data_IF_970718537848
#
_entry.id   IF_970718537848
#
_cell.length_a   1.000
_cell.length_b   1.000
_cell.length_c   1.000
_cell.angle_alpha   90.00
_cell.angle_beta   90.00
_cell.angle_gamma   90.00
#
_symmetry.space_group_name_H-M   'P 1'
#
loop_
_entity.id
_entity.type
_entity.pdbx_description
1 polymer ?
#
# COMPACT_ATOMS: atom_id res chain seq x y z
N UNK A 1 8.08 -10.09 25.08
CA UNK A 1 7.85 -10.16 24.19
C UNK A 1 6.69 -10.99 23.65
N UNK A 2 5.25 -10.10 23.43
CA UNK A 2 4.45 -11.12 22.80
C UNK A 2 4.90 -10.88 21.35
N UNK A 3 4.61 -11.80 20.65
CA UNK A 3 4.79 -12.21 19.25
C UNK A 3 3.47 -11.65 18.83
N UNK A 4 3.06 -10.56 18.23
CA UNK A 4 1.71 -10.29 17.28
C UNK A 4 1.69 -11.46 16.39
N UNK A 5 0.69 -12.06 16.48
CA UNK A 5 -0.30 -13.33 15.44
C UNK A 5 -0.18 -12.43 13.99
N UNK A 6 0.70 -13.03 12.90
CA UNK A 6 0.49 -12.54 11.59
C UNK A 6 -0.16 -13.62 10.77
N UNK A 7 -1.20 -13.59 9.92
CA UNK A 7 -2.18 -14.36 8.66
C UNK A 7 -2.00 -13.23 7.84
N UNK A 8 -1.28 -14.31 6.48
CA UNK A 8 -0.79 -13.90 5.34
C UNK A 8 -1.98 -14.89 4.69
N UNK A 9 -2.42 -14.51 3.89
CA UNK A 9 -3.23 -14.53 2.41
C UNK A 9 -2.61 -14.51 1.21
N UNK A 10 -2.43 -15.58 0.67
CA UNK A 10 -2.68 -15.33 -1.01
C UNK A 10 -3.56 -16.67 -1.78
N UNK A 11 -3.95 -16.15 -2.62
CA UNK A 11 -4.97 -16.76 -3.60
C UNK A 11 -4.72 -17.88 -3.29
N UNK A 12 -3.65 -19.02 -3.69
CA UNK A 12 -3.44 -19.88 -3.36
C UNK A 12 -3.21 -20.78 -2.04
N UNK A 13 -3.33 -20.10 -1.04
CA UNK A 13 -4.40 -20.50 0.82
C UNK A 13 -5.45 -20.21 0.64
N UNK A 14 -6.01 -19.03 -0.20
CA UNK A 14 -7.69 -19.13 -0.26
C UNK A 14 -8.18 -20.01 -1.21
N UNK A 15 -8.22 -20.50 -2.26
CA UNK A 15 -8.23 -21.42 -3.07
C UNK A 15 -8.22 -22.96 -1.93
N UNK A 16 -7.10 -23.56 -1.59
CA UNK A 16 -6.56 -24.40 -1.11
C UNK A 16 -7.66 -24.40 0.36
N UNK A 17 -8.10 -23.75 0.98
CA UNK A 17 -8.48 -23.66 2.03
C UNK A 17 -10.44 -23.19 1.96
N UNK A 18 -10.82 -22.89 0.52
CA UNK A 18 -12.36 -22.77 0.09
C UNK A 18 -13.23 -23.52 0.23
N UNK A 19 -12.68 -24.77 -0.13
CA UNK A 19 -14.04 -26.09 0.39
C UNK A 19 -14.23 -25.65 1.86
N UNK A 20 -13.58 -25.72 2.62
CA UNK A 20 -13.66 -25.31 4.30
C UNK A 20 -14.26 -24.55 4.45
N UNK A 21 -14.17 -23.68 3.84
CA UNK A 21 -14.99 -22.11 4.35
C UNK A 21 -16.50 -22.04 4.41
N UNK A 22 -17.06 -22.97 3.52
CA UNK A 22 -18.15 -23.99 3.60
C UNK A 22 -18.88 -24.66 4.74
N UNK A 23 -17.94 -25.06 5.73
CA UNK A 23 -18.32 -25.08 6.73
C UNK A 23 -18.58 -24.73 8.66
N UNK A 24 -19.66 -24.70 8.83
CA UNK A 24 -19.78 -23.73 9.82
C UNK A 24 -18.73 -23.84 11.12
N UNK A 25 -18.60 -25.23 11.25
CA UNK A 25 -17.28 -26.01 12.49
C UNK A 25 -15.70 -25.56 11.99
N UNK A 26 -15.39 -25.19 10.76
CA UNK A 26 -14.54 -24.47 10.53
C UNK A 26 -14.27 -23.33 10.36
N UNK A 27 -15.31 -22.45 10.31
CA UNK A 27 -15.90 -20.70 10.43
C UNK A 27 -15.09 -20.48 11.81
N UNK A 28 -16.24 -21.43 12.81
CA UNK A 28 -16.12 -21.27 14.20
C UNK A 28 -14.79 -21.79 15.15
N UNK A 29 -13.98 -21.95 14.55
CA UNK A 29 -12.42 -22.24 14.77
C UNK A 29 -11.73 -21.35 13.99
N UNK A 30 -11.76 -20.93 12.70
CA UNK A 30 -11.43 -19.71 12.16
C UNK A 30 -11.57 -18.38 12.96
N UNK A 31 -12.81 -18.58 13.27
CA UNK A 31 -13.27 -16.95 13.95
C UNK A 31 -12.38 -17.17 15.36
N UNK A 32 -12.03 -17.64 16.18
CA UNK A 32 -11.63 -18.20 17.66
C UNK A 32 -10.13 -17.36 17.21
N UNK A 33 -9.53 -18.06 16.50
CA UNK A 33 -7.71 -17.34 15.81
C UNK A 33 -8.18 -16.18 15.41
N UNK A 34 -8.92 -15.66 14.82
CA UNK A 34 -8.77 -14.22 14.61
C UNK A 34 -9.22 -13.49 15.33
N UNK A 35 -9.54 -14.19 16.14
CA UNK A 35 -9.30 -12.68 17.96
C UNK A 35 -8.20 -12.29 18.34
N UNK A 36 -7.29 -12.99 17.77
CA UNK A 36 -5.44 -12.79 18.09
C UNK A 36 -4.78 -12.38 16.88
N UNK A 37 -5.43 -11.99 15.81
CA UNK A 37 -4.48 -11.91 14.94
C UNK A 37 -4.24 -10.33 14.45
N UNK A 38 -3.07 -9.82 14.86
CA UNK A 38 -2.99 -8.28 14.72
C UNK A 38 -2.33 -7.56 13.46
N UNK A 39 -1.68 -8.66 12.68
CA UNK A 39 -1.09 -8.14 11.52
C UNK A 39 -1.73 -9.35 10.38
N UNK A 40 -2.20 -8.37 9.38
CA UNK A 40 -2.41 -9.09 8.27
C UNK A 40 -1.79 -8.95 6.94
N UNK A 41 -1.69 -9.71 5.85
CA UNK A 41 -1.02 -9.29 5.10
C UNK A 41 -1.65 -10.44 3.96
N UNK A 42 -2.12 -9.39 2.85
CA UNK A 42 -2.72 -9.94 1.46
C UNK A 42 -1.66 -10.02 0.41
N UNK A 43 -1.56 -11.22 0.21
CA UNK A 43 -0.23 -11.08 -1.29
C UNK A 43 -1.04 -11.67 -2.34
N UNK A 44 -1.67 -10.41 -3.25
CA UNK A 44 -1.88 -11.14 -4.53
C UNK A 44 -1.36 -10.76 -5.87
N UNK A 45 -0.39 -11.16 -6.28
CA UNK A 45 0.42 -10.96 -7.47
C UNK A 45 -0.41 -11.04 -8.93
N UNK A 46 -1.98 -11.38 -9.15
CA UNK A 46 -2.35 -11.14 -9.99
C UNK A 46 -4.23 -10.53 -9.95
N UNK A 47 -5.28 -10.70 -10.67
CA UNK A 47 -6.34 -10.22 -10.54
C UNK A 47 -7.10 -11.64 -10.10
N UNK A 48 -7.88 -11.46 -8.73
CA UNK A 48 -8.21 -12.30 -8.19
C UNK A 48 -9.88 -12.76 -9.07
N UNK A 49 -9.24 -14.37 -9.13
CA UNK A 49 -11.10 -14.83 -9.44
C UNK A 49 -12.20 -14.30 -8.64
N UNK A 50 -13.61 -14.66 -9.39
CA UNK A 50 -14.55 -14.27 -8.41
C UNK A 50 -14.78 -15.48 -7.37
N UNK A 51 -14.51 -16.45 -7.46
CA UNK A 51 -14.46 -17.17 -6.52
C UNK A 51 -13.67 -17.03 -5.48
N UNK A 52 -12.04 -16.86 -5.60
CA UNK A 52 -11.32 -16.27 -4.38
C UNK A 52 -11.68 -15.09 -3.74
N UNK A 53 -12.42 -14.20 -4.39
CA UNK A 53 -13.10 -12.85 -3.80
C UNK A 53 -14.10 -13.09 -3.24
N UNK A 54 -15.04 -14.64 -3.28
CA UNK A 54 -16.18 -14.32 -2.37
C UNK A 54 -15.24 -14.83 -1.25
N UNK A 55 -14.66 -15.95 -1.00
CA UNK A 55 -14.13 -16.92 -0.07
C UNK A 55 -12.79 -15.93 0.97
N UNK A 56 -12.23 -14.58 0.26
CA UNK A 56 -11.65 -13.37 0.81
C UNK A 56 -12.50 -12.81 1.77
N UNK A 57 -13.44 -12.04 1.07
CA UNK A 57 -14.49 -11.69 1.49
C UNK A 57 -15.63 -12.22 2.71
N UNK A 58 -15.56 -13.64 3.02
CA UNK A 58 -15.65 -14.34 3.93
C UNK A 58 -14.70 -14.32 5.17
N UNK A 59 -13.32 -14.15 4.67
CA UNK A 59 -12.53 -14.40 5.61
C UNK A 59 -12.07 -13.00 6.50
N UNK A 60 -12.63 -11.95 5.71
CA UNK A 60 -12.58 -10.64 5.75
C UNK A 60 -13.37 -9.98 7.09
N UNK A 61 -14.83 -10.40 6.05
CA UNK A 61 -15.92 -10.25 7.92
C UNK A 61 -15.37 -10.90 9.38
N UNK A 62 -14.24 -12.14 9.19
CA UNK A 62 -14.50 -12.69 10.88
C UNK A 62 -13.12 -11.40 11.08
N UNK A 63 -12.41 -11.20 10.47
CA UNK A 63 -11.18 -10.13 10.79
C UNK A 63 -11.70 -8.99 10.86
N UNK A 64 -12.22 -8.39 10.15
CA UNK A 64 -13.17 -6.83 10.50
C UNK A 64 -14.73 -7.20 10.39
N UNK A 65 -15.22 -7.67 11.62
CA UNK A 65 -16.74 -7.56 12.06
C UNK A 65 -17.50 -6.51 11.52
N UNK A 66 -18.61 -6.24 10.97
CA UNK A 66 -19.29 -5.11 10.73
C UNK A 66 -20.32 -4.27 11.99
N UNK A 67 -19.62 -3.22 12.40
CA UNK A 67 -20.21 -2.74 13.26
C UNK A 67 -19.01 -2.97 14.59
N UNK A 68 -17.99 -3.83 14.53
CA UNK A 68 -17.45 -4.46 16.14
C UNK A 68 -15.77 -3.93 15.51
N UNK A 69 -15.15 -2.99 16.51
CA UNK A 69 -13.47 -3.13 16.08
C UNK A 69 -12.76 -4.08 15.99
N UNK A 70 -12.29 -4.55 15.24
CA UNK A 70 -11.15 -5.27 14.91
C UNK A 70 -9.74 -4.85 15.54
N UNK A 71 -9.01 -6.43 15.96
CA UNK A 71 -8.14 -6.32 16.79
C UNK A 71 -7.05 -6.31 15.90
N UNK A 72 -7.05 -6.38 14.22
CA UNK A 72 -6.11 -6.01 13.17
C UNK A 72 -5.66 -4.60 13.67
N UNK A 73 -4.66 -3.96 13.87
CA UNK A 73 -3.64 -3.11 13.98
C UNK A 73 -2.85 -2.84 12.46
N UNK A 74 -2.45 -3.87 12.16
CA UNK A 74 -1.45 -3.63 10.40
C UNK A 74 -2.39 -4.18 9.36
N UNK A 75 -2.06 -3.67 8.23
CA UNK A 75 -2.43 -4.25 7.15
C UNK A 75 -1.56 -4.22 5.91
N UNK A 76 -0.94 -4.83 5.22
CA UNK A 76 -0.16 -4.73 4.52
C UNK A 76 -1.38 -5.46 2.69
N UNK A 77 -1.45 -4.93 1.84
CA UNK A 77 -1.77 -4.97 0.51
C UNK A 77 -0.87 -5.45 -0.54
N UNK A 78 -1.41 -6.33 -1.70
CA UNK A 78 -1.00 -6.60 -2.94
C UNK A 78 -2.06 -6.42 -3.84
N UNK A 79 -2.22 -6.06 -4.67
CA UNK A 79 -3.28 -5.44 -5.42
C UNK A 79 -4.78 -5.79 -5.19
N UNK A 80 -5.00 -6.60 -4.11
CA UNK A 80 -6.23 -6.86 -3.52
C UNK A 80 -7.14 -5.41 -2.67
N UNK A 81 -6.80 -4.32 -3.52
CA UNK A 81 -6.85 -2.89 -2.41
C UNK A 81 -8.57 -3.04 -3.13
N UNK A 82 -9.27 -3.47 -4.28
CA UNK A 82 -10.69 -2.69 -4.16
C UNK A 82 -11.64 -4.31 -3.30
N UNK A 83 -11.11 -5.38 -3.01
CA UNK A 83 -11.90 -6.53 -2.45
C UNK A 83 -11.27 -5.80 -0.91
N UNK A 84 -10.26 -5.64 -0.64
CA UNK A 84 -9.98 -5.25 1.14
C UNK A 84 -10.76 -4.19 1.43
N UNK A 85 -10.48 -2.98 0.59
CA UNK A 85 -10.82 -1.49 0.98
C UNK A 85 -11.93 -1.07 1.72
N UNK A 86 -13.12 -1.81 1.27
CA UNK A 86 -14.39 -1.20 2.08
C UNK A 86 -14.35 -2.34 3.19
N UNK A 87 -13.58 -3.17 3.76
CA UNK A 87 -13.33 -3.99 4.79
C UNK A 87 -12.22 -3.11 6.30
N UNK A 88 -11.93 -2.25 5.58
CA UNK A 88 -10.96 -1.42 6.17
C UNK A 88 -11.74 0.05 6.55
N UNK A 89 -12.78 0.11 6.12
CA UNK A 89 -13.50 1.30 6.56
C UNK A 89 -14.12 0.97 7.98
N UNK A 90 -13.51 2.41 8.87
CA UNK A 90 -14.61 2.48 10.51
C UNK A 90 -13.79 1.38 11.33
N UNK A 91 -12.50 0.97 10.81
CA UNK A 91 -11.67 0.50 11.76
C UNK A 91 -10.09 1.32 11.78
N UNK A 92 -9.62 1.64 12.87
CA UNK A 92 -8.11 1.73 13.18
C UNK A 92 -7.16 0.97 13.12
N UNK A 93 -6.72 1.58 12.07
CA UNK A 93 -5.32 0.33 11.88
C UNK A 93 -4.34 1.79 11.99
N UNK A 94 -3.17 1.29 13.08
CA UNK A 94 -1.83 1.74 13.26
C UNK A 94 -1.04 2.00 11.92
N UNK A 95 -0.85 0.56 11.12
CA UNK A 95 -0.40 0.61 10.05
C UNK A 95 -0.52 0.12 8.65
N UNK A 96 -0.73 0.86 7.71
CA UNK A 96 -1.69 0.51 6.44
C UNK A 96 -0.12 0.28 5.41
N UNK A 97 -0.07 -0.73 4.48
CA UNK A 97 0.97 -0.97 3.62
C UNK A 97 -0.26 -1.36 2.12
N UNK A 98 -0.01 -0.60 1.43
CA UNK A 98 -0.33 -0.74 -0.08
C UNK A 98 0.58 -0.66 -1.12
N UNK A 99 0.81 -2.18 -2.01
CA UNK A 99 1.69 -2.36 -2.91
C UNK A 99 0.43 -2.56 -4.35
N UNK A 100 0.95 -1.82 -5.23
CA UNK A 100 0.32 -1.82 -6.61
C UNK A 100 1.47 -2.35 -8.04
N UNK A 101 0.84 -3.52 -8.34
CA UNK A 101 1.23 -3.65 -10.10
C UNK A 101 1.04 -2.79 -10.95
N UNK A 102 1.92 -2.12 -11.77
CA UNK A 102 1.44 -1.59 -12.81
C UNK A 102 2.14 -2.30 -14.45
N UNK A 103 0.38 -3.04 -14.49
CA UNK A 103 0.99 -3.69 -15.82
C UNK A 103 0.10 -3.19 -16.53
N UNK A 104 0.02 -4.10 -17.70
CA UNK A 104 -1.24 -3.32 -19.16
C UNK A 104 -2.38 -3.33 -18.81
N UNK A 105 -3.21 -4.27 -17.98
CA UNK A 105 -4.69 -4.43 -17.23
C UNK A 105 -4.82 -2.95 -16.21
N UNK A 106 -3.87 -2.82 -15.69
CA UNK A 106 -4.02 -1.57 -14.53
C UNK A 106 -3.35 0.03 -14.89
N UNK A 107 -3.02 0.07 -15.47
CA UNK A 107 -2.92 1.34 -16.56
C UNK A 107 -2.92 1.22 -18.06
N UNK A 108 -3.27 2.42 -18.64
CA UNK A 108 -3.92 3.09 -20.08
C UNK A 108 -2.38 4.63 -20.64
N UNK A 109 -2.21 3.97 -21.73
CA UNK A 109 -1.35 5.02 -22.40
C UNK A 109 -2.52 6.18 -22.33
N UNK A 110 -1.47 7.50 -22.37
CA UNK A 110 -2.07 8.72 -22.73
C UNK A 110 -2.16 9.14 -24.13
N UNK A 111 -0.90 8.97 -24.45
CA UNK A 111 -0.74 9.40 -25.52
C UNK A 111 0.24 7.96 -26.50
N UNK A 112 0.12 8.38 -27.86
CA UNK A 112 0.62 7.70 -28.40
C UNK A 112 2.38 8.11 -28.82
N UNK A 113 3.13 7.13 -28.43
CA UNK A 113 4.29 7.42 -29.08
C UNK A 113 5.33 6.41 -29.54
N UNK A 114 6.47 6.89 -30.30
CA UNK A 114 6.78 5.95 -31.48
C UNK A 114 8.15 5.23 -30.24
N UNK A 115 8.40 3.94 -30.80
CA UNK A 115 9.05 3.14 -30.60
C UNK A 115 10.52 3.01 -29.63
N UNK A 116 11.00 2.57 -28.52
CA UNK A 116 11.98 3.40 -28.16
C UNK A 116 11.73 4.42 -27.14
N UNK A 117 10.11 4.93 -27.56
CA UNK A 117 10.26 6.51 -26.45
C UNK A 117 9.51 6.16 -24.94
N UNK A 118 9.48 6.80 -24.10
CA UNK A 118 8.86 6.34 -22.75
C UNK A 118 7.64 6.60 -23.25
N UNK A 119 6.34 5.62 -22.15
CA UNK A 119 4.92 5.52 -22.46
C UNK A 119 4.77 6.16 -21.85
N UNK A 120 3.58 7.53 -21.61
CA UNK A 120 3.15 8.10 -20.39
C UNK A 120 1.41 7.07 -19.91
N UNK A 121 1.68 6.77 -19.05
CA UNK A 121 0.88 6.08 -18.11
C UNK A 121 -0.19 6.75 -17.44
N UNK A 122 -1.24 6.69 -16.93
CA UNK A 122 -2.47 6.64 -16.09
C UNK A 122 -2.70 5.47 -15.49
N UNK A 123 -3.23 5.61 -14.07
CA UNK A 123 -3.67 4.03 -13.82
C UNK A 123 -5.00 4.16 -13.84
N UNK A 124 -5.73 3.10 -14.39
CA UNK A 124 -6.77 2.42 -14.93
C UNK A 124 -7.96 2.36 -13.45
N UNK A 125 -7.39 2.24 -12.55
CA UNK A 125 -8.30 2.34 -11.53
C UNK A 125 -8.37 3.35 -10.42
N UNK A 126 -9.48 3.94 -10.08
CA UNK A 126 -9.93 4.78 -8.66
C UNK A 126 -8.99 4.25 -7.81
N UNK A 127 -7.77 3.98 -7.71
CA UNK A 127 -7.30 4.12 -6.46
C UNK A 127 -7.13 4.90 -5.79
N UNK A 128 -6.82 6.28 -6.16
CA UNK A 128 -6.85 7.16 -5.39
C UNK A 128 -8.00 7.71 -4.60
N UNK A 129 -8.90 7.62 -5.09
CA UNK A 129 -10.34 7.73 -4.36
C UNK A 129 -10.12 6.87 -3.08
N UNK A 130 -10.32 5.54 -3.52
CA UNK A 130 -10.54 5.04 -2.62
C UNK A 130 -9.39 4.63 -1.63
N UNK A 131 -8.44 5.19 -1.48
CA UNK A 131 -7.13 5.48 -0.95
C UNK A 131 -7.60 6.58 0.04
N UNK A 132 -8.16 7.59 -0.57
CA UNK A 132 -8.99 8.65 0.24
C UNK A 132 -9.79 8.27 1.44
N UNK A 133 -10.70 7.66 0.57
CA UNK A 133 -11.75 6.71 1.27
C UNK A 133 -11.47 6.09 2.43
N UNK A 134 -10.69 5.38 2.75
CA UNK A 134 -9.68 4.52 3.42
C UNK A 134 -9.37 5.37 4.76
N UNK A 135 -8.36 6.53 4.38
CA UNK A 135 -7.58 7.35 4.68
C UNK A 135 -8.09 8.40 6.10
N UNK A 136 -9.21 8.85 5.38
CA UNK A 136 -9.93 9.80 5.76
C UNK A 136 -10.75 9.07 7.32
N UNK A 137 -10.75 7.48 7.19
CA UNK A 137 -11.34 6.85 8.21
C UNK A 137 -10.10 6.57 9.64
N UNK A 138 -9.28 6.89 9.32
CA UNK A 138 -8.04 6.12 9.70
C UNK A 138 -7.91 7.74 10.88
N UNK A 139 -8.28 7.45 12.27
CA UNK A 139 -7.56 8.20 12.82
C UNK A 139 -6.20 8.29 13.74
N UNK A 140 -5.76 6.60 13.86
CA UNK A 140 -4.85 6.50 14.48
C UNK A 140 -3.44 6.05 13.47
N UNK A 141 -3.44 6.40 12.13
CA UNK A 141 -2.36 5.84 11.21
C UNK A 141 -1.07 6.26 11.78
N UNK A 142 -0.52 5.33 12.53
CA UNK A 142 0.76 5.68 12.86
C UNK A 142 2.08 5.59 11.64
N UNK A 143 1.58 4.52 10.65
CA UNK A 143 2.94 4.09 9.47
C UNK A 143 1.83 3.78 8.05
N UNK A 144 2.16 4.58 7.19
CA UNK A 144 1.69 3.87 5.79
C UNK A 144 2.89 4.24 4.77
N UNK A 145 2.40 2.79 3.94
CA UNK A 145 3.56 2.81 3.05
C UNK A 145 2.86 2.33 1.40
N UNK A 146 3.28 2.92 0.48
CA UNK A 146 2.92 2.85 -0.64
C UNK A 146 3.73 2.41 -1.67
N UNK A 147 3.92 1.88 -2.15
CA UNK A 147 4.98 0.87 -3.54
C UNK A 147 4.17 0.74 -4.89
N UNK A 148 5.36 1.19 -5.56
CA UNK A 148 4.48 0.96 -6.82
C UNK A 148 5.47 -0.16 -7.49
N UNK A 149 5.29 -1.18 -7.88
CA UNK A 149 5.55 -2.39 -8.93
C UNK A 149 5.47 -2.52 -10.25
N UNK A 150 6.52 -2.77 -11.34
CA UNK A 150 6.33 -3.01 -11.99
C UNK A 150 7.04 -4.34 -12.97
N UNK A 151 6.01 -5.27 -13.71
CA UNK A 151 6.62 -6.25 -14.22
C UNK A 151 7.12 -5.61 -15.85
N UNK A 152 6.94 -4.33 -16.20
CA UNK A 152 7.40 -3.82 -17.85
C UNK A 152 8.76 -3.95 -18.10
N UNK A 153 9.38 -4.35 -18.98
CA UNK A 153 10.41 -3.87 -19.74
C UNK A 153 10.25 -2.75 -20.66
N UNK A 154 9.39 -2.13 -20.62
CA UNK A 154 9.46 -1.17 -21.40
C UNK A 154 9.22 0.26 -20.30
N UNK A 155 10.18 1.16 -20.89
CA UNK A 155 10.20 2.97 -19.90
C UNK A 155 8.63 2.98 -19.80
N UNK A 156 7.87 3.02 -18.77
CA UNK A 156 6.59 4.22 -18.81
C UNK A 156 6.89 5.13 -17.78
N UNK A 157 6.09 6.16 -18.33
CA UNK A 157 6.41 8.18 -17.23
C UNK A 157 4.50 7.80 -16.51
N UNK A 158 4.71 7.57 -15.54
CA UNK A 158 3.29 7.64 -14.68
C UNK A 158 2.70 9.22 -14.47
N UNK A 159 1.46 9.96 -14.83
CA UNK A 159 1.08 11.02 -14.79
C UNK A 159 0.39 11.04 -14.10
N UNK A 160 -0.04 9.90 -12.80
CA UNK A 160 -1.13 10.67 -12.22
C UNK A 160 -1.43 11.16 -10.83
N UNK A 161 -1.98 12.67 -11.31
CA UNK A 161 -1.82 13.44 -10.55
C UNK A 161 -2.68 13.24 -8.95
N UNK A 162 -3.48 12.71 -9.17
CA UNK A 162 -4.72 12.39 -7.99
C UNK A 162 -3.76 11.02 -7.48
N UNK A 163 -3.18 10.48 -7.57
CA UNK A 163 -2.85 9.25 -6.51
C UNK A 163 -1.66 10.30 -5.88
N UNK A 164 -1.32 11.35 -6.41
CA UNK A 164 0.32 11.96 -5.29
C UNK A 164 -0.90 13.43 -5.21
N UNK A 165 -1.73 13.71 -5.09
CA UNK A 165 -2.65 14.44 -3.92
C UNK A 165 -3.27 13.79 -3.08
N UNK A 166 -3.25 12.45 -3.28
CA UNK A 166 -3.94 11.55 -2.27
C UNK A 166 -3.26 11.01 -1.00
N UNK A 167 -2.21 10.54 -2.02
CA UNK A 167 -0.66 10.41 -0.78
C UNK A 167 -0.09 11.98 0.30
N UNK A 168 -0.23 12.95 -0.48
CA UNK A 168 -0.59 14.03 -0.30
C UNK A 168 -1.19 14.54 1.00
N UNK A 169 -2.78 14.02 1.38
CA UNK A 169 -3.61 14.04 2.14
C UNK A 169 -2.98 13.15 3.01
N UNK A 170 -2.58 12.05 2.94
CA UNK A 170 -1.79 10.99 4.01
C UNK A 170 -0.92 11.98 4.94
N UNK A 171 -0.09 12.54 3.92
CA UNK A 171 1.12 13.25 5.15
C UNK A 171 0.41 14.07 6.28
N UNK A 172 -1.05 14.71 5.84
CA UNK A 172 -1.28 15.36 6.65
C UNK A 172 -1.93 15.07 7.55
N UNK A 173 -2.21 13.82 7.95
CA UNK A 173 -2.66 13.02 8.90
C UNK A 173 -1.46 13.46 10.19
N UNK A 174 -2.69 14.00 11.72
CA UNK A 174 -1.48 14.13 12.75
C UNK A 174 -1.05 13.04 13.34
N UNK A 175 -1.65 11.90 13.35
CA UNK A 175 -1.31 10.20 14.20
C UNK A 175 0.22 9.70 13.10
N UNK A 176 0.12 10.27 11.85
CA UNK A 176 1.22 9.65 11.04
C UNK A 176 2.39 10.41 11.85
N UNK A 177 3.56 8.99 12.12
CA UNK A 177 4.98 9.25 12.38
C UNK A 177 6.10 8.38 11.34
N UNK A 178 5.10 7.83 10.67
CA UNK A 178 6.47 6.73 9.10
C UNK A 178 5.40 6.95 8.04
N UNK A 179 5.90 7.67 6.94
CA UNK A 179 5.48 7.30 5.45
C UNK A 179 6.91 6.93 5.09
N UNK A 180 6.35 5.91 4.26
CA UNK A 180 7.34 5.13 2.73
C UNK A 180 6.63 5.31 1.72
N UNK A 181 7.40 6.12 0.73
CA UNK A 181 6.72 5.83 -0.65
C UNK A 181 7.80 5.04 -1.05
N UNK A 182 7.49 4.10 -1.80
CA UNK A 182 8.59 2.91 -2.25
C UNK A 182 8.67 2.92 -3.95
N UNK A 183 9.37 3.54 -5.01
CA UNK A 183 9.61 3.22 -6.37
C UNK A 183 10.54 2.55 -6.79
N UNK A 184 10.82 1.90 -6.06
CA UNK A 184 12.40 1.36 -5.99
C UNK A 184 12.50 0.58 -7.33
N UNK A 185 11.13 -0.59 -7.50
CA UNK A 185 10.84 -1.78 -8.41
C UNK A 185 10.28 -0.92 -9.43
N UNK A 186 10.46 0.03 -9.86
CA UNK A 186 9.55 1.32 -10.92
C UNK A 186 11.36 1.05 -12.27
N UNK A 187 10.85 0.62 -13.39
CA UNK A 187 12.16 0.20 -14.31
C UNK A 187 10.95 1.57 -15.44
N UNK A 188 10.49 2.83 -14.46
CA UNK A 188 9.71 3.88 -15.03
C UNK A 188 9.95 5.10 -14.34
N UNK A 189 9.96 6.30 -15.40
CA UNK A 189 9.95 7.45 -14.94
C UNK A 189 8.80 8.52 -14.23
N UNK A 190 8.92 8.53 -12.85
CA UNK A 190 7.72 9.09 -11.98
C UNK A 190 8.04 10.84 -12.24
N UNK A 191 6.79 11.41 -12.68
CA UNK A 191 7.21 13.06 -13.22
C UNK A 191 8.09 13.81 -11.95
N UNK A 192 8.90 13.97 -13.01
CA UNK A 192 9.81 15.33 -12.39
C UNK A 192 8.84 16.00 -11.23
N UNK A 193 7.78 16.46 -11.63
CA UNK A 193 6.79 17.71 -11.16
C UNK A 193 6.44 16.96 -9.88
N UNK A 194 6.07 15.78 -10.06
CA UNK A 194 4.88 14.94 -8.88
C UNK A 194 6.20 15.04 -7.41
N UNK A 195 7.45 14.39 -8.10
CA UNK A 195 8.59 14.01 -7.17
C UNK A 195 8.81 15.27 -6.50
N UNK A 196 9.09 16.61 -7.21
CA UNK A 196 8.92 17.96 -6.75
C UNK A 196 8.26 18.55 -5.83
N UNK A 197 6.58 17.98 -5.88
CA UNK A 197 5.62 17.97 -4.71
C UNK A 197 5.67 17.06 -3.79
N UNK A 198 6.01 15.85 -3.62
CA UNK A 198 6.30 15.26 -2.71
C UNK A 198 7.33 15.18 -1.91
N UNK A 199 8.45 16.03 -2.49
CA UNK A 199 9.79 16.47 -1.90
C UNK A 199 9.68 18.12 -0.94
N UNK A 200 8.87 19.06 -1.77
CA UNK A 200 8.35 19.95 -1.02
C UNK A 200 7.85 19.91 0.07
N UNK A 201 6.76 18.50 -0.10
CA UNK A 201 5.85 18.25 1.09
C UNK A 201 6.30 17.31 2.08
N UNK A 202 7.53 16.48 1.43
CA UNK A 202 8.13 15.84 2.93
C UNK A 202 8.80 16.93 3.68
N UNK A 203 9.54 17.93 3.21
CA UNK A 203 10.64 18.93 3.74
C UNK A 203 9.47 20.10 4.57
N UNK A 204 8.52 20.00 4.06
CA UNK A 204 7.08 20.89 5.13
C UNK A 204 6.67 19.77 6.20
N UNK A 205 7.16 18.52 6.50
CA UNK A 205 5.99 18.16 7.79
C UNK A 205 6.96 18.05 8.75
N UNK A 206 6.19 18.72 9.87
CA UNK A 206 6.69 18.56 11.29
C UNK A 206 7.19 16.95 11.65
N UNK A 207 6.59 15.87 11.02
CA UNK A 207 6.89 14.96 11.46
C UNK A 207 8.06 13.76 10.85
N UNK A 208 9.00 12.88 11.21
CA UNK A 208 9.75 11.96 10.83
C UNK A 208 9.05 11.68 9.60
N UNK A 209 9.74 11.53 8.29
CA UNK A 209 9.34 11.15 7.48
C UNK A 209 10.25 9.83 6.16
N UNK A 210 10.08 9.21 6.03
CA UNK A 210 11.09 8.53 5.10
C UNK A 210 10.93 8.20 3.88
N UNK A 211 11.42 8.62 2.71
CA UNK A 211 11.33 8.73 1.37
C UNK A 211 12.27 7.96 0.44
N UNK A 212 11.82 6.40 -0.03
CA UNK A 212 12.60 5.59 -0.90
C UNK A 212 12.45 5.90 -2.47
N UNK A 213 12.93 6.80 -3.14
CA UNK A 213 12.72 7.07 -4.73
C UNK A 213 14.08 5.90 -5.44
N UNK A 214 14.24 4.39 -5.20
CA UNK A 214 15.37 4.12 -5.49
C UNK A 214 14.73 4.00 -7.51
N UNK A 215 15.88 4.04 -8.50
CA UNK A 215 15.86 3.84 -10.03
C UNK A 215 17.43 3.00 -10.23
N UNK A 216 16.70 1.83 -10.84
CA UNK A 216 18.01 0.73 -10.88
C UNK A 216 18.69 1.68 -12.82
N UNK A 217 19.46 2.03 -12.81
CA UNK A 217 20.39 2.43 -13.93
C UNK A 217 19.96 2.11 -15.33
N UNK A 218 20.18 3.11 -16.06
CA UNK A 218 20.77 3.15 -17.33
C UNK A 218 20.49 4.11 -18.59
N UNK A 219 21.28 5.05 -18.67
CA UNK A 219 21.97 6.21 -19.47
C UNK A 219 20.70 7.51 -19.52
N UNK A 220 20.50 7.96 -18.72
CA UNK A 220 19.84 9.39 -19.06
C UNK A 220 19.44 10.05 -17.87
N UNK A 221 19.26 11.63 -17.45
CA UNK A 221 20.15 12.28 -16.63
C UNK A 221 18.78 12.47 -15.79
N UNK A 222 18.13 11.22 -14.97
CA UNK A 222 16.63 11.26 -14.09
C UNK A 222 16.91 10.29 -13.15
N UNK A 223 17.21 10.93 -11.93
CA UNK A 223 17.31 10.68 -10.74
C UNK A 223 17.27 9.03 -9.79
N UNK A 224 18.17 8.92 -9.24
CA UNK A 224 17.93 8.22 -7.70
C UNK A 224 18.35 8.82 -6.56
N UNK A 225 16.96 8.50 -5.62
CA UNK A 225 16.97 9.07 -4.32
C UNK A 225 16.58 8.20 -3.49
N UNK A 226 17.42 7.65 -2.68
CA UNK A 226 17.25 6.39 -1.19
C UNK A 226 17.87 7.47 0.07
N UNK A 227 17.23 7.52 1.09
CA UNK A 227 16.57 7.07 2.61
C UNK A 227 17.94 8.02 3.41
N UNK A 228 17.16 8.52 4.59
CA UNK A 228 16.52 7.58 6.33
C UNK A 228 16.33 8.94 6.80
N UNK A 229 15.45 9.09 7.76
CA UNK A 229 15.12 9.86 9.27
C UNK A 229 15.46 9.04 10.04
N UNK A 230 17.02 9.03 10.65
CA UNK A 230 17.26 8.58 12.23
C UNK A 230 17.49 9.37 13.08
N UNK A 231 16.33 9.68 13.80
CA UNK A 231 15.50 10.00 15.00
C UNK A 231 16.54 9.67 16.09
N UNK A 232 17.20 8.60 15.86
CA UNK A 232 17.67 7.62 17.25
C UNK A 232 19.84 8.11 17.25
N UNK A 233 19.81 9.22 15.83
CA UNK A 233 20.90 10.30 15.40
C UNK A 233 20.89 11.02 16.72
N UNK A 234 19.85 11.83 16.45
CA UNK A 234 19.36 13.48 17.11
C UNK A 234 19.10 13.50 18.38
N UNK A 235 18.95 12.63 19.22
CA UNK A 235 18.71 12.84 20.65
C UNK A 235 20.17 12.11 21.87
N UNK A 236 20.82 11.70 20.60
CA UNK A 236 22.57 11.40 21.25
C UNK A 236 23.79 12.67 21.21
N UNK A 237 23.50 13.28 20.68
CA UNK A 237 23.83 15.39 20.48
C UNK A 237 23.56 16.51 21.16
N UNK A 238 22.28 16.42 21.63
CA UNK A 238 21.12 17.39 22.71
C UNK A 238 21.81 16.76 23.92
N UNK A 239 22.83 15.74 24.28
CA UNK A 239 22.81 16.14 25.91
C UNK A 239 24.23 14.93 25.91
N UNK A 240 25.03 16.21 25.50
CA UNK A 240 26.68 16.61 25.73
C UNK A 240 26.90 17.89 26.06
N UNK A 241 26.92 18.38 27.26
CA UNK A 241 27.22 19.30 27.57
C UNK A 241 26.73 20.92 27.13
#
# INVERSE_FOLDING_TARGET
MTTDLKLILSDRYISTIEPYLRSPHFIRKLKKLFHSVEVLTIDSEFETSDDIKGSLNTILNLLFPPGQPSVVKSVTLLNEFEVVGPHLKGHNLKHLGISFYLNHETVFRTQWVKKGQIVPVRIRLNISRKITEIINTQKELESFTFTLITDDSRRRRLLDNDLFQCLYNVLQLPSLRKFKFDASQLRSQISSVILCNLLSLFLSSPYPLSLKAGSQYYASPDVTLTLESNLDRFQRKACVK
#
